data_IF_828751086174
#
_entry.id   IF_828751086174
#
_cell.length_a   1.000
_cell.length_b   1.000
_cell.length_c   1.000
_cell.angle_alpha   90.00
_cell.angle_beta   90.00
_cell.angle_gamma   90.00
#
_symmetry.space_group_name_H-M   'P 1'
#
loop_
_entity.id
_entity.type
_entity.pdbx_description
1 polymer ?
#
# COMPACT_ATOMS: atom_id res chain seq x y z
N UNK A 1 -5.00 15.27 -30.36
CA UNK A 1 -3.86 15.91 -30.38
C UNK A 1 -2.69 14.82 -29.84
N UNK A 2 -2.67 14.84 -28.36
CA UNK A 2 -1.91 13.67 -27.81
C UNK A 2 -1.31 12.44 -28.62
N UNK A 3 -2.27 11.77 -28.89
CA UNK A 3 -1.71 10.16 -30.10
C UNK A 3 -1.13 10.56 -30.97
N UNK A 4 -1.82 11.73 -32.12
CA UNK A 4 -1.17 11.81 -33.26
C UNK A 4 0.61 12.25 -33.28
N UNK A 5 0.66 13.08 -32.00
CA UNK A 5 1.93 13.31 -31.77
C UNK A 5 3.01 12.80 -31.19
N UNK A 6 2.65 11.25 -30.63
CA UNK A 6 3.45 10.46 -30.14
C UNK A 6 4.36 9.49 -31.75
N UNK A 7 5.40 9.63 -31.22
CA UNK A 7 6.24 8.96 -32.41
C UNK A 7 7.05 7.68 -31.49
N UNK A 8 7.01 7.18 -30.48
CA UNK A 8 7.02 6.52 -29.68
C UNK A 8 6.22 5.41 -28.97
N UNK A 9 6.01 4.22 -29.01
CA UNK A 9 5.24 3.75 -27.84
C UNK A 9 5.60 3.54 -26.59
N UNK A 10 4.51 4.14 -25.68
CA UNK A 10 4.62 4.40 -24.24
C UNK A 10 4.90 3.57 -23.55
N UNK A 11 4.98 2.12 -23.92
CA UNK A 11 5.16 0.85 -22.81
C UNK A 11 6.44 0.67 -23.32
N UNK A 12 7.63 0.32 -24.43
CA UNK A 12 8.46 -0.47 -25.13
C UNK A 12 9.40 0.53 -25.50
N UNK A 13 9.02 1.68 -25.22
CA UNK A 13 9.88 3.15 -26.12
C UNK A 13 10.46 2.96 -27.36
N UNK A 14 10.00 1.91 -28.52
CA UNK A 14 10.33 1.72 -29.74
C UNK A 14 9.52 2.83 -30.69
N UNK A 15 10.08 3.22 -31.46
CA UNK A 15 9.29 3.69 -32.27
C UNK A 15 8.58 3.61 -33.36
N UNK A 16 7.35 3.85 -33.26
CA UNK A 16 6.21 3.63 -34.51
C UNK A 16 6.76 3.42 -36.02
N UNK A 17 6.01 2.42 -36.10
CA UNK A 17 6.32 1.81 -37.38
C UNK A 17 5.53 2.19 -38.19
N UNK A 18 5.71 2.84 -40.02
CA UNK A 18 4.71 3.10 -40.60
C UNK A 18 4.02 1.81 -40.83
N UNK A 19 2.67 2.30 -41.58
CA UNK A 19 1.33 1.47 -41.99
C UNK A 19 1.62 0.39 -42.40
N UNK A 20 2.66 -0.26 -43.42
CA UNK A 20 3.12 -1.18 -44.56
C UNK A 20 3.73 -2.03 -43.36
N UNK A 21 4.44 -2.13 -42.10
CA UNK A 21 5.04 -2.66 -41.50
C UNK A 21 3.82 -3.56 -40.76
N UNK A 22 4.19 -4.50 -39.79
CA UNK A 22 3.14 -5.82 -39.63
C UNK A 22 3.26 -5.19 -37.93
N UNK A 23 4.16 -5.06 -37.27
CA UNK A 23 5.28 -5.01 -36.03
C UNK A 23 5.19 -3.71 -36.01
N UNK A 24 5.10 -3.04 -34.45
CA UNK A 24 5.33 -1.99 -33.82
C UNK A 24 4.32 -1.00 -34.59
N UNK A 25 3.20 -1.09 -35.22
CA UNK A 25 2.20 -0.27 -35.37
C UNK A 25 1.64 0.67 -33.88
N UNK A 26 1.35 1.88 -35.12
CA UNK A 26 0.72 2.81 -33.96
C UNK A 26 -1.00 2.68 -33.58
N UNK A 27 -0.97 2.38 -32.69
CA UNK A 27 -2.87 2.53 -31.86
C UNK A 27 -3.46 2.85 -30.37
N UNK A 28 -4.19 3.30 -30.64
CA UNK A 28 -5.02 4.29 -29.43
C UNK A 28 -4.86 2.88 -28.58
N UNK A 29 -4.39 3.37 -27.30
CA UNK A 29 -4.90 2.00 -25.97
C UNK A 29 -6.25 3.09 -25.39
N UNK A 30 -7.52 2.12 -25.08
CA UNK A 30 -8.16 3.13 -23.98
C UNK A 30 -8.63 2.13 -23.11
N UNK A 31 -9.14 2.82 -22.21
CA UNK A 31 -9.88 2.18 -21.19
C UNK A 31 -11.53 1.16 -21.37
N UNK A 32 -10.75 -0.11 -21.21
CA UNK A 32 -12.25 -1.04 -21.36
C UNK A 32 -13.62 -0.97 -20.83
N UNK A 33 -13.41 -0.22 -20.14
CA UNK A 33 -14.27 0.30 -18.71
C UNK A 33 -14.98 1.60 -18.93
N UNK A 34 -14.46 2.57 -19.16
CA UNK A 34 -14.57 3.60 -19.33
C UNK A 34 -14.80 4.51 -21.04
N UNK A 35 -14.20 3.81 -21.99
CA UNK A 35 -13.87 4.02 -23.27
C UNK A 35 -12.72 5.31 -23.76
N UNK A 36 -12.09 5.77 -22.43
CA UNK A 36 -11.27 7.32 -22.43
C UNK A 36 -9.66 6.70 -23.22
N UNK A 37 -9.39 7.18 -24.03
CA UNK A 37 -8.04 7.21 -24.45
C UNK A 37 -7.08 7.41 -22.95
N UNK A 38 -6.29 6.07 -23.58
CA UNK A 38 -5.08 6.13 -22.22
C UNK A 38 -4.05 6.88 -22.43
N UNK A 39 -3.31 6.64 -23.74
CA UNK A 39 -1.56 6.17 -24.50
C UNK A 39 -1.64 5.77 -25.17
N UNK A 40 -0.43 6.32 -26.63
CA UNK A 40 -0.17 5.72 -27.86
C UNK A 40 0.57 4.48 -27.13
N UNK A 41 0.19 3.13 -27.75
CA UNK A 41 0.93 1.82 -27.80
C UNK A 41 1.86 1.72 -28.92
N UNK A 42 2.34 0.40 -29.33
CA UNK A 42 2.37 -0.35 -30.46
C UNK A 42 1.35 -1.66 -30.28
N UNK A 43 0.93 -1.97 -31.63
CA UNK A 43 -0.10 -2.92 -31.82
C UNK A 43 0.55 -4.36 -30.48
N UNK A 44 1.82 -4.58 -30.55
CA UNK A 44 2.44 -5.68 -30.07
C UNK A 44 2.18 -5.28 -28.55
N UNK A 45 2.58 -4.18 -27.81
CA UNK A 45 2.25 -3.59 -26.43
C UNK A 45 1.06 -4.14 -25.94
N UNK A 46 -0.15 -3.08 -27.19
CA UNK A 46 -1.01 -3.04 -26.96
C UNK A 46 -2.28 -4.69 -26.80
N UNK A 47 -1.84 -5.38 -27.33
CA UNK A 47 -2.33 -7.07 -27.41
C UNK A 47 -2.09 -7.69 -26.22
N UNK A 48 -0.76 -7.38 -25.52
CA UNK A 48 -0.34 -7.84 -24.43
C UNK A 48 -0.89 -7.32 -22.88
N UNK A 49 -1.59 -6.38 -23.03
CA UNK A 49 -2.57 -5.54 -22.17
C UNK A 49 -3.90 -6.40 -21.69
N UNK A 50 -3.62 -7.11 -20.56
CA UNK A 50 -5.07 -7.42 -20.61
C UNK A 50 -5.86 -6.84 -19.16
N UNK A 51 -7.54 -6.07 -19.53
CA UNK A 51 -7.87 -5.84 -18.38
C UNK A 51 -8.37 -6.68 -17.29
N UNK A 52 -7.74 -6.69 -15.82
CA UNK A 52 -8.34 -7.86 -15.12
C UNK A 52 -9.82 -7.90 -15.07
N UNK A 53 -10.10 -8.79 -14.25
CA UNK A 53 -11.55 -9.09 -14.44
C UNK A 53 -11.66 -9.36 -12.82
N UNK A 54 -10.74 -8.61 -12.19
CA UNK A 54 -10.32 -8.64 -10.66
C UNK A 54 -10.09 -6.82 -10.00
N UNK A 55 -10.28 -6.68 -8.97
CA UNK A 55 -9.65 -5.53 -8.08
C UNK A 55 -8.68 -6.24 -6.92
N UNK A 56 -7.09 -6.34 -6.86
CA UNK A 56 -6.02 -6.93 -6.03
C UNK A 56 -6.74 -5.96 -5.04
N UNK A 57 -6.51 -6.94 -3.96
CA UNK A 57 -6.31 -5.93 -2.13
C UNK A 57 -5.15 -6.73 -1.78
N UNK A 58 -4.06 -6.00 -1.86
CA UNK A 58 -2.92 -6.55 -1.59
C UNK A 58 -2.89 -6.16 0.26
N UNK A 59 -2.53 -7.16 1.08
CA UNK A 59 -2.41 -7.11 2.66
C UNK A 59 -1.43 -7.50 2.86
N UNK A 60 -0.45 -7.13 4.05
CA UNK A 60 0.85 -7.83 4.43
C UNK A 60 0.40 -9.26 5.86
N UNK A 61 0.87 -9.98 5.11
CA UNK A 61 0.62 -10.75 6.44
C UNK A 61 -0.74 -11.58 6.69
N UNK A 62 -1.68 -11.16 5.64
CA UNK A 62 -3.02 -11.08 5.97
C UNK A 62 -3.36 -12.69 5.82
N UNK A 63 -2.76 -13.96 5.99
CA UNK A 63 -3.14 -15.31 6.24
C UNK A 63 -3.43 -15.22 7.91
N UNK A 64 -2.19 -14.57 8.44
CA UNK A 64 -1.95 -14.56 10.07
C UNK A 64 -2.52 -13.74 10.73
N UNK A 65 -3.21 -12.86 10.26
CA UNK A 65 -3.91 -11.90 10.96
C UNK A 65 -5.24 -11.53 10.67
N UNK A 66 -5.06 -10.84 9.24
CA UNK A 66 -6.94 -10.56 9.10
C UNK A 66 -8.00 -11.64 8.35
N UNK A 67 -6.97 -12.91 7.52
CA UNK A 67 -7.90 -13.51 6.56
C UNK A 67 -9.07 -14.30 7.52
N UNK A 68 -9.07 -14.22 8.77
CA UNK A 68 -10.10 -15.04 9.47
C UNK A 68 -11.54 -13.80 9.22
N UNK A 69 -10.99 -13.06 10.26
CA UNK A 69 -12.45 -11.97 9.97
C UNK A 69 -12.88 -11.68 8.60
N UNK A 70 -12.37 -11.29 7.51
CA UNK A 70 -12.41 -11.10 6.24
C UNK A 70 -13.16 -12.31 5.67
N UNK A 71 -13.01 -13.02 5.92
CA UNK A 71 -14.04 -14.31 4.94
C UNK A 71 -15.41 -14.37 5.75
N UNK A 72 -14.89 -14.54 7.07
CA UNK A 72 -16.16 -14.48 7.79
C UNK A 72 -17.35 -13.48 7.42
N UNK A 73 -16.73 -12.59 7.78
CA UNK A 73 -18.18 -11.58 7.74
C UNK A 73 -18.08 -11.23 6.17
N UNK A 74 -17.13 -11.79 4.94
CA UNK A 74 -17.83 -12.04 3.45
C UNK A 74 -18.46 -13.74 3.38
N UNK A 75 -18.85 -14.48 4.15
CA UNK A 75 -19.40 -15.91 4.07
C UNK A 75 -20.42 -15.19 4.59
N UNK A 76 -21.33 -14.42 5.39
CA UNK A 76 -22.67 -13.65 5.04
C UNK A 76 -22.85 -13.33 3.88
N UNK A 77 -22.42 -12.67 2.90
CA UNK A 77 -23.04 -12.38 1.59
C UNK A 77 -23.18 -14.10 0.94
N UNK A 78 -24.16 -13.99 -0.21
CA UNK A 78 -24.93 -15.04 -0.83
C UNK A 78 -23.49 -15.44 -2.48
N UNK A 79 -22.68 -14.38 -2.50
CA UNK A 79 -22.02 -14.48 -3.67
C UNK A 79 -20.17 -15.36 -3.22
N UNK A 80 -20.34 -16.14 -4.23
CA UNK A 80 -18.93 -17.13 -4.20
C UNK A 80 -17.93 -16.52 -3.51
N UNK A 81 -17.51 -17.18 -2.59
CA UNK A 81 -15.78 -17.21 -2.40
C UNK A 81 -15.21 -18.29 -2.78
N UNK A 82 -13.87 -17.93 -3.48
CA UNK A 82 -13.01 -18.90 -3.81
C UNK A 82 -11.69 -18.84 -2.85
N UNK A 83 -11.33 -20.01 -2.62
CA UNK A 83 -9.85 -20.07 -1.90
C UNK A 83 -8.30 -20.70 -2.52
N UNK A 84 -7.51 -19.96 -2.40
CA UNK A 84 -6.05 -20.67 -2.24
C UNK A 84 -5.68 -20.56 -0.73
N UNK A 85 -5.43 -21.73 -0.30
CA UNK A 85 -5.41 -22.57 1.06
C UNK A 85 -3.70 -22.79 0.72
N UNK A 86 -3.02 -22.40 1.97
CA UNK A 86 -1.71 -22.87 2.53
C UNK A 86 -1.98 -23.82 3.33
N UNK A 87 -2.83 -23.84 4.38
CA UNK A 87 -3.16 -24.97 5.39
C UNK A 87 -4.80 -24.21 5.60
N UNK A 88 -5.65 -25.30 6.24
CA UNK A 88 -7.19 -25.65 6.62
C UNK A 88 -7.57 -23.99 7.44
N UNK A 89 -5.97 -23.31 7.87
CA UNK A 89 -6.62 -22.21 8.53
C UNK A 89 -6.04 -21.16 7.55
N UNK A 90 -4.88 -21.46 7.11
CA UNK A 90 -4.34 -20.29 6.48
C UNK A 90 -4.18 -19.83 4.65
N UNK A 91 -5.09 -19.03 4.56
CA UNK A 91 -5.13 -19.07 3.32
C UNK A 91 -4.00 -17.55 2.43
N UNK A 92 -3.28 -18.56 1.42
CA UNK A 92 -2.53 -17.12 0.73
C UNK A 92 -3.48 -16.15 -0.20
N UNK A 93 -4.88 -16.84 -0.83
CA UNK A 93 -5.47 -15.81 -1.47
C UNK A 93 -6.65 -16.27 -1.37
N UNK A 94 -7.30 -15.28 -1.08
CA UNK A 94 -8.71 -15.49 -1.60
C UNK A 94 -9.57 -14.20 -2.17
N UNK A 95 -10.77 -15.09 -3.16
CA UNK A 95 -11.68 -13.83 -3.73
C UNK A 95 -13.13 -13.87 -3.33
N UNK A 96 -13.74 -12.71 -3.92
CA UNK A 96 -15.07 -12.81 -3.53
C UNK A 96 -15.59 -12.32 -4.93
N UNK A 97 -16.38 -13.20 -4.62
CA UNK A 97 -17.04 -12.60 -6.40
C UNK A 97 -18.17 -10.91 -6.41
N UNK A 98 -18.24 -10.55 -7.11
CA UNK A 98 -19.16 -8.64 -7.12
C UNK A 98 -19.98 -9.07 -7.99
N UNK A 99 -19.37 -9.99 -8.88
CA UNK A 99 -20.45 -10.37 -10.12
C UNK A 99 -20.31 -11.57 -10.49
N UNK A 100 -20.82 -12.00 -11.52
CA UNK A 100 -20.39 -14.09 -12.51
C UNK A 100 -18.92 -13.56 -12.58
N UNK A 101 -18.67 -12.41 -12.98
CA UNK A 101 -16.90 -12.40 -14.23
C UNK A 101 -16.30 -11.70 -13.02
N UNK A 102 -16.52 -10.62 -12.41
CA UNK A 102 -15.31 -10.16 -11.78
C UNK A 102 -15.85 -10.36 -9.83
N UNK A 103 -14.39 -10.08 -9.59
CA UNK A 103 -13.71 -10.16 -7.99
C UNK A 103 -13.24 -9.78 -7.64
N UNK A 104 -13.12 -9.81 -6.00
CA UNK A 104 -12.23 -8.82 -5.56
C UNK A 104 -11.14 -9.64 -4.70
N UNK A 105 -9.96 -9.44 -5.34
CA UNK A 105 -8.95 -10.72 -4.85
C UNK A 105 -7.85 -10.02 -3.62
N UNK A 106 -8.03 -10.60 -2.25
CA UNK A 106 -7.18 -10.07 -1.08
C UNK A 106 -5.89 -11.75 -1.47
N UNK A 107 -5.24 -10.84 -1.12
CA UNK A 107 -3.46 -11.79 -1.64
C UNK A 107 -2.72 -11.15 -0.06
N UNK A 108 -2.23 -12.02 -0.04
CA UNK A 108 -0.76 -11.86 1.25
C UNK A 108 0.38 -12.08 0.69
N UNK A 109 0.84 -10.35 0.76
CA UNK A 109 2.03 -9.86 -0.04
C UNK A 109 3.19 -10.29 1.03
N UNK A 110 3.08 -10.84 2.46
CA UNK A 110 4.29 -11.40 2.82
C UNK A 110 4.51 -12.67 2.12
N UNK A 111 3.64 -14.07 1.80
CA UNK A 111 4.28 -14.73 0.48
C UNK A 111 5.26 -14.88 -0.42
N UNK A 112 5.22 -13.03 -1.04
CA UNK A 112 6.14 -12.98 -1.91
C UNK A 112 7.57 -11.93 -1.33
N UNK A 113 7.19 -11.54 0.00
CA UNK A 113 7.86 -10.48 0.34
C UNK A 113 8.26 -10.98 1.65
N UNK A 114 8.65 -12.08 2.30
CA UNK A 114 8.93 -12.79 3.57
C UNK A 114 9.69 -11.78 4.42
N UNK A 115 9.51 -10.59 4.66
CA UNK A 115 10.13 -9.39 5.85
C UNK A 115 9.24 -8.62 6.51
N UNK A 116 9.80 -8.22 7.17
CA UNK A 116 8.31 -6.76 7.94
C UNK A 116 8.19 -5.16 7.24
N UNK A 117 7.12 -5.05 7.06
CA UNK A 117 7.10 -3.81 6.51
C UNK A 117 8.18 -2.72 6.71
N UNK A 118 8.36 -2.51 7.76
CA UNK A 118 9.93 -1.87 8.30
C UNK A 118 11.10 -1.86 7.54
N UNK A 119 11.33 -3.25 7.29
CA UNK A 119 12.56 -3.81 6.61
C UNK A 119 12.43 -3.38 5.04
N UNK A 120 10.71 -3.24 4.36
CA UNK A 120 10.59 -3.44 3.28
C UNK A 120 10.52 -1.81 2.72
N UNK A 121 9.95 -1.09 3.80
CA UNK A 121 9.72 0.27 3.49
C UNK A 121 11.52 1.23 3.52
N UNK A 122 12.30 0.55 4.30
CA UNK A 122 13.63 1.09 4.46
C UNK A 122 14.17 0.58 3.33
N UNK A 123 14.32 -0.38 2.39
CA UNK A 123 14.29 -0.27 1.20
C UNK A 123 14.18 0.19 0.01
N UNK A 124 13.43 0.77 0.15
CA UNK A 124 12.48 1.79 -0.44
C UNK A 124 13.19 3.08 -0.66
N UNK A 125 13.89 3.54 0.62
CA UNK A 125 14.30 5.07 0.61
C UNK A 125 15.23 5.55 -0.53
N UNK A 126 15.11 6.73 -0.72
CA UNK A 126 15.92 7.23 -1.98
C UNK A 126 16.00 8.31 -1.83
N UNK A 127 17.16 9.23 -1.84
CA UNK A 127 17.77 10.63 -1.66
C UNK A 127 16.97 11.49 -1.55
N UNK A 128 15.66 11.31 -2.59
CA UNK A 128 14.63 12.58 -3.13
C UNK A 128 13.25 11.89 -2.73
N UNK A 129 13.42 10.45 -1.89
CA UNK A 129 11.92 9.78 -1.55
C UNK A 129 11.25 9.51 -2.46
N UNK A 130 11.21 9.55 -3.98
CA UNK A 130 10.58 9.45 -5.31
C UNK A 130 9.77 7.91 -4.93
N UNK A 131 10.28 7.07 -4.28
CA UNK A 131 9.14 5.68 -4.32
C UNK A 131 8.44 5.83 -3.44
N UNK A 132 8.41 7.25 -2.32
CA UNK A 132 7.01 7.51 -1.60
C UNK A 132 6.04 8.42 -2.05
N UNK A 133 5.69 7.67 -3.29
CA UNK A 133 4.47 8.91 -4.06
C UNK A 133 3.12 8.83 -3.75
N UNK A 134 2.63 8.24 -2.70
CA UNK A 134 1.18 8.02 -2.01
C UNK A 134 1.67 8.96 -0.49
N UNK A 135 2.50 8.69 -0.23
CA UNK A 135 2.71 9.61 1.51
C UNK A 135 3.22 10.68 0.81
N UNK A 136 3.73 11.14 -0.23
CA UNK A 136 3.93 12.61 -0.66
C UNK A 136 2.64 13.16 -1.06
N UNK A 137 2.14 12.95 -1.23
CA UNK A 137 0.57 13.45 -1.59
C UNK A 137 0.11 14.05 -0.33
N UNK A 138 0.13 14.23 0.78
CA UNK A 138 -0.32 14.23 2.15
C UNK A 138 0.42 15.14 3.11
N UNK A 139 2.04 15.09 2.68
CA UNK A 139 3.23 15.40 3.59
C UNK A 139 4.47 16.37 2.62
N UNK A 140 4.60 17.30 3.27
CA UNK A 140 6.13 18.14 2.70
C UNK A 140 7.13 17.80 2.47
N UNK A 141 7.75 18.40 1.75
CA UNK A 141 9.22 17.60 1.28
C UNK A 141 9.95 17.47 2.73
N UNK A 142 9.75 18.44 3.77
CA UNK A 142 10.85 18.16 4.68
C UNK A 142 10.05 17.52 6.20
N UNK A 143 8.87 16.74 5.63
CA UNK A 143 8.46 15.71 6.40
C UNK A 143 8.80 14.58 5.83
N UNK A 144 9.23 14.14 4.89
CA UNK A 144 9.41 12.93 4.14
C UNK A 144 10.17 11.99 5.13
N UNK A 145 11.57 12.60 5.67
CA UNK A 145 12.53 11.71 6.98
C UNK A 145 12.09 10.99 8.08
N UNK A 146 10.54 11.92 7.96
CA UNK A 146 9.75 11.34 9.66
C UNK A 146 8.85 10.57 9.39
N UNK A 147 8.10 10.32 8.43
CA UNK A 147 6.93 9.78 7.71
C UNK A 147 7.22 8.63 7.09
N UNK A 148 8.11 8.55 6.31
CA UNK A 148 8.17 6.86 5.39
C UNK A 148 9.01 6.46 6.19
N UNK A 149 9.69 6.04 7.23
CA UNK A 149 10.10 4.85 8.63
C UNK A 149 8.84 4.33 9.37
N UNK A 150 8.98 3.27 9.98
CA UNK A 150 8.07 3.03 10.81
C UNK A 150 8.05 3.78 12.18
N UNK A 151 6.86 4.23 12.35
CA UNK A 151 6.66 5.21 13.56
C UNK A 151 6.50 4.59 15.05
N UNK A 152 7.06 5.28 15.83
CA UNK A 152 7.15 4.59 17.23
C UNK A 152 5.84 5.43 18.06
N UNK A 153 5.06 3.90 18.85
CA UNK A 153 3.67 4.57 19.39
C UNK A 153 3.62 3.66 21.17
N UNK A 154 3.38 4.38 22.11
CA UNK A 154 3.48 3.40 23.41
C UNK A 154 1.97 2.77 23.18
N UNK A 155 2.25 1.38 23.03
CA UNK A 155 0.27 1.19 22.82
C UNK A 155 -0.21 0.39 24.13
N UNK A 156 1.26 0.01 24.82
CA UNK A 156 0.61 -1.08 26.24
C UNK A 156 0.39 0.68 27.21
N UNK A 157 0.60 1.81 26.98
CA UNK A 157 0.24 2.62 27.62
C UNK A 157 -1.15 3.27 27.24
N UNK A 158 -1.57 3.56 26.20
CA UNK A 158 -2.89 3.96 25.54
C UNK A 158 -3.73 2.92 25.87
N UNK A 159 -4.10 2.42 27.07
CA UNK A 159 -4.93 1.56 27.14
C UNK A 159 -6.41 2.03 28.01
N UNK A 160 -6.47 3.43 27.74
CA UNK A 160 -7.72 4.43 27.85
C UNK A 160 -7.82 5.67 27.18
N UNK A 161 -8.95 5.91 27.12
CA UNK A 161 -9.39 7.04 26.24
C UNK A 161 -8.84 8.42 26.49
N UNK A 162 -8.56 8.55 28.14
CA UNK A 162 -7.99 9.78 29.09
C UNK A 162 -6.60 10.18 28.69
N UNK A 163 -6.24 8.74 28.14
CA UNK A 163 -4.41 8.88 27.88
C UNK A 163 -4.30 9.80 26.95
N UNK A 164 -5.06 9.73 26.04
CA UNK A 164 -5.11 10.63 24.51
C UNK A 164 -5.42 12.03 24.73
N UNK A 165 -5.77 12.63 26.01
CA UNK A 165 -6.38 14.03 26.32
C UNK A 165 -4.72 14.46 26.94
N UNK A 166 -3.56 13.24 27.01
CA UNK A 166 -2.40 14.24 28.11
C UNK A 166 -1.40 14.23 26.95
N UNK A 167 -0.90 15.93 28.12
CA UNK A 167 -0.18 16.63 27.10
C UNK A 167 1.17 16.37 26.55
N UNK A 168 1.63 15.30 26.60
CA UNK A 168 3.04 14.89 26.76
C UNK A 168 3.09 13.55 26.51
N UNK A 169 4.14 12.87 25.64
CA UNK A 169 4.32 11.21 25.10
C UNK A 169 4.77 11.26 26.99
N UNK A 170 4.68 9.62 27.11
CA UNK A 170 4.85 8.99 28.48
C UNK A 170 6.73 8.50 28.33
N UNK A 171 6.99 8.23 29.43
CA UNK A 171 8.45 7.94 29.61
C UNK A 171 9.02 6.96 28.88
N UNK A 172 10.32 6.97 28.33
CA UNK A 172 10.67 5.86 27.60
C UNK A 172 10.10 4.49 28.19
N UNK A 173 10.31 4.73 29.39
CA UNK A 173 10.19 3.07 30.23
C UNK A 173 8.55 2.78 29.67
N UNK A 174 7.90 3.54 29.23
CA UNK A 174 5.80 2.77 29.00
C UNK A 174 5.94 2.87 27.24
N UNK A 175 7.13 2.58 26.72
CA UNK A 175 7.66 2.31 25.46
C UNK A 175 7.83 0.74 26.00
N UNK A 176 7.46 -0.09 26.83
CA UNK A 176 8.22 -1.02 26.76
C UNK A 176 7.14 -1.70 25.75
N UNK A 177 7.45 -3.26 24.75
CA UNK A 177 6.49 -4.09 23.93
C UNK A 177 6.52 -5.15 24.87
N UNK A 178 4.63 -5.84 25.30
CA UNK A 178 4.71 -6.99 25.54
C UNK A 178 5.16 -8.01 24.43
N UNK A 179 4.44 -7.61 23.09
CA UNK A 179 5.13 -8.20 22.02
C UNK A 179 6.23 -8.99 21.49
N UNK A 180 7.65 -8.13 22.10
CA UNK A 180 8.36 -8.30 21.38
C UNK A 180 9.27 -8.49 22.88
N UNK A 181 8.70 -8.37 24.46
CA UNK A 181 9.71 -8.23 25.63
C UNK A 181 10.56 -7.45 25.81
N UNK A 182 10.36 -6.08 24.97
CA UNK A 182 11.62 -5.39 24.76
C UNK A 182 11.43 -3.45 24.85
N UNK A 183 12.51 -3.28 25.85
CA UNK A 183 11.91 -1.82 25.71
C UNK A 183 12.60 -1.27 24.27
N UNK A 184 12.16 -0.04 24.22
CA UNK A 184 12.16 0.83 22.88
C UNK A 184 13.51 1.28 23.07
N UNK A 185 14.50 1.59 22.20
CA UNK A 185 15.54 1.99 21.58
C UNK A 185 15.75 3.54 21.93
N UNK A 186 16.44 4.10 22.74
CA UNK A 186 16.98 5.43 22.59
C UNK A 186 17.10 6.33 21.68
N UNK A 187 17.01 6.08 20.42
CA UNK A 187 16.70 6.98 18.67
C UNK A 187 15.62 6.62 18.08
N UNK A 188 14.65 5.48 18.85
CA UNK A 188 13.18 5.29 18.45
C UNK A 188 12.75 6.07 19.62
N UNK A 189 12.56 6.33 21.05
CA UNK A 189 11.91 7.20 21.32
C UNK A 189 12.29 8.61 21.05
N UNK A 190 13.80 9.06 20.80
CA UNK A 190 14.04 10.54 20.41
C UNK A 190 13.35 10.54 18.85
N UNK A 191 12.95 9.80 18.41
CA UNK A 191 12.57 10.12 16.91
C UNK A 191 11.00 10.32 17.28
N UNK A 192 10.18 9.39 18.35
CA UNK A 192 9.08 10.03 18.40
C UNK A 192 8.67 11.48 19.23
N UNK A 193 10.14 11.80 19.92
CA UNK A 193 9.48 13.11 20.30
C UNK A 193 10.10 14.42 19.24
N UNK A 194 10.91 14.14 18.25
CA UNK A 194 11.14 14.86 16.93
C UNK A 194 9.77 14.60 16.73
N UNK A 195 8.84 13.26 15.68
CA UNK A 195 7.88 13.65 15.10
C UNK A 195 7.20 14.45 15.93
N UNK A 196 6.37 14.70 17.17
CA UNK A 196 5.36 15.01 18.00
C UNK A 196 5.61 16.25 18.07
N UNK A 197 7.29 17.02 18.47
CA UNK A 197 7.43 18.31 18.09
C UNK A 197 7.23 18.92 17.03
N UNK A 198 7.68 18.65 15.88
CA UNK A 198 8.11 18.58 14.47
C UNK A 198 6.14 18.97 13.91
N UNK A 199 5.59 18.47 14.61
CA UNK A 199 4.32 18.11 14.00
C UNK A 199 3.22 19.16 14.87
N UNK A 200 3.62 19.46 15.86
CA UNK A 200 3.39 20.22 17.02
C UNK A 200 1.95 19.57 17.49
N UNK A 201 1.77 18.33 17.63
CA UNK A 201 1.14 17.31 18.60
C UNK A 201 0.75 17.72 19.98
N UNK A 202 0.04 18.66 20.25
CA UNK A 202 -0.70 18.71 21.81
C UNK A 202 -0.41 18.17 22.95
N UNK A 203 -1.29 16.87 22.26
CA UNK A 203 -1.88 15.40 23.28
C UNK A 203 -1.30 14.69 22.49
N UNK A 204 -1.46 13.15 23.13
CA UNK A 204 -1.10 11.77 22.57
C UNK A 204 -1.92 11.52 21.69
N UNK A 205 -3.58 11.91 21.70
CA UNK A 205 -4.42 12.06 20.94
C UNK A 205 -4.09 12.68 19.42
N UNK A 206 -3.72 13.58 19.14
CA UNK A 206 -3.13 14.15 17.97
C UNK A 206 -2.25 13.48 17.53
N UNK A 207 -1.04 13.03 18.20
CA UNK A 207 0.06 11.93 18.05
C UNK A 207 -0.38 10.98 17.12
N UNK A 208 -1.38 10.29 18.10
CA UNK A 208 -1.89 9.18 17.42
C UNK A 208 -2.55 9.20 15.80
N UNK A 209 -3.20 10.16 16.19
CA UNK A 209 -3.70 10.54 14.62
C UNK A 209 -2.82 10.92 13.83
N UNK A 210 -2.22 11.26 13.81
CA UNK A 210 -0.45 11.46 13.11
C UNK A 210 -0.23 10.10 12.74
N UNK A 211 -0.07 9.20 14.01
CA UNK A 211 0.35 7.97 13.61
C UNK A 211 -0.15 6.71 12.87
N UNK A 212 -1.32 7.23 12.63
CA UNK A 212 -2.42 6.25 12.37
C UNK A 212 -2.75 6.68 10.20
N UNK A 213 -1.85 8.56 10.38
CA UNK A 213 -1.83 9.15 9.08
C UNK A 213 -0.81 8.57 7.72
N UNK A 214 0.11 8.25 8.88
CA UNK A 214 1.80 8.05 8.44
C UNK A 214 1.49 6.81 7.51
#
# INVERSE_FOLDING_TARGET
VVHEAATHCNLCCIKFTPPHEIQHLKTADHCHLSGKYRQALCNMCNQKLQTPVFVPCFLHNLSNYDAHFIVTELGYDTQRITVIPNSEEKFISFSKYVSKTFTIRFIDTCRFMASKLSTLAKNLVTPDFSKFRETAKYFSTDDMNLVTRKGVYPYEYTDAWSKLDENALPDKAEFYSILTESAVEDKEYEHALNVREHFGCETIGEYSDLYLKI
#
